data_IF_171033257762
#
_entry.id   IF_171033257762
#
_cell.length_a   1.000
_cell.length_b   1.000
_cell.length_c   1.000
_cell.angle_alpha   90.00
_cell.angle_beta   90.00
_cell.angle_gamma   90.00
#
_symmetry.space_group_name_H-M   'P 1'
#
loop_
_entity.id
_entity.type
_entity.pdbx_description
1 polymer ?
#
# COMPACT_ATOMS: atom_id res chain seq x y z
N UNK A 1 4.93 17.86 -15.10
CA UNK A 1 5.18 18.98 -15.04
C UNK A 1 6.22 19.64 -15.63
N UNK A 2 6.94 19.39 -15.28
CA UNK A 2 8.59 19.39 -16.07
C UNK A 2 8.33 18.66 -17.79
N UNK A 3 7.95 17.68 -18.06
CA UNK A 3 7.73 17.12 -19.17
C UNK A 3 7.21 18.21 -20.16
N UNK A 4 6.18 19.28 -19.84
CA UNK A 4 5.71 20.16 -20.54
C UNK A 4 6.59 21.72 -20.64
N UNK A 5 7.71 21.89 -19.98
CA UNK A 5 8.26 22.56 -19.98
C UNK A 5 9.58 22.74 -20.61
N UNK A 6 9.84 21.50 -20.65
CA UNK A 6 11.25 20.91 -21.39
C UNK A 6 11.17 19.77 -22.89
N UNK A 7 12.04 20.24 -23.91
CA UNK A 7 12.29 19.29 -25.22
C UNK A 7 12.44 18.08 -24.62
N UNK A 8 13.22 17.38 -23.49
CA UNK A 8 14.25 16.56 -22.92
C UNK A 8 13.14 15.39 -23.23
N UNK A 9 13.81 14.32 -23.33
CA UNK A 9 13.97 13.15 -23.67
C UNK A 9 13.05 12.18 -22.13
N UNK A 10 11.43 11.91 -22.76
CA UNK A 10 10.75 10.78 -21.40
C UNK A 10 11.74 10.29 -20.82
N UNK A 11 12.28 9.28 -21.06
CA UNK A 11 13.67 8.61 -20.95
C UNK A 11 14.25 9.37 -19.50
N UNK A 12 14.91 10.66 -19.83
CA UNK A 12 15.65 11.09 -19.23
C UNK A 12 15.40 11.77 -17.82
N UNK A 13 13.77 12.38 -18.40
CA UNK A 13 13.02 13.15 -17.45
C UNK A 13 12.52 11.60 -16.10
N UNK A 14 12.20 10.60 -16.60
CA UNK A 14 12.14 9.77 -15.78
C UNK A 14 12.88 9.14 -14.96
N UNK A 15 14.33 9.13 -16.09
CA UNK A 15 15.40 8.98 -14.66
C UNK A 15 16.35 9.79 -13.67
N UNK A 16 15.70 10.75 -13.94
CA UNK A 16 15.93 12.12 -13.12
C UNK A 16 14.79 11.97 -12.10
N UNK A 17 13.90 11.89 -12.59
CA UNK A 17 12.80 11.93 -11.65
C UNK A 17 12.87 11.20 -10.54
N UNK A 18 13.28 9.63 -10.89
CA UNK A 18 13.27 8.44 -9.82
C UNK A 18 14.65 8.79 -8.97
N UNK A 19 15.82 9.21 -9.42
CA UNK A 19 17.03 9.69 -8.78
C UNK A 19 16.41 10.94 -7.53
N UNK A 20 16.13 12.08 -8.40
CA UNK A 20 15.13 13.22 -7.45
C UNK A 20 14.06 12.32 -6.18
N UNK A 21 13.40 11.78 -6.86
CA UNK A 21 12.63 11.53 -5.69
C UNK A 21 13.03 10.13 -4.37
N UNK A 22 14.41 9.63 -4.56
CA UNK A 22 14.74 9.00 -4.02
C UNK A 22 15.49 9.63 -2.98
N UNK A 23 16.20 11.12 -3.45
CA UNK A 23 17.19 11.63 -2.57
C UNK A 23 15.87 12.62 -1.92
N UNK A 24 14.95 13.16 -2.53
CA UNK A 24 14.03 14.07 -2.02
C UNK A 24 13.31 12.77 -0.61
N UNK A 25 12.84 12.02 -0.63
CA UNK A 25 12.48 10.89 0.41
C UNK A 25 13.51 11.25 1.90
N UNK A 26 14.78 10.51 1.10
CA UNK A 26 15.61 10.67 2.46
C UNK A 26 15.43 11.56 2.98
N UNK A 27 16.27 12.96 2.04
CA UNK A 27 16.57 14.48 2.88
C UNK A 27 15.35 14.86 3.64
N UNK A 28 14.04 14.36 3.32
CA UNK A 28 12.92 14.91 3.78
C UNK A 28 12.95 14.11 5.33
N UNK A 29 12.80 13.04 5.37
CA UNK A 29 12.51 12.37 6.19
C UNK A 29 14.08 12.46 7.45
N UNK A 30 15.43 12.31 7.08
CA UNK A 30 15.98 12.76 7.96
C UNK A 30 15.94 14.30 8.68
N UNK A 31 15.59 15.06 8.04
CA UNK A 31 15.43 16.40 8.60
C UNK A 31 13.48 16.94 9.54
N UNK A 32 12.54 16.27 8.77
CA UNK A 32 11.74 16.05 9.34
C UNK A 32 10.73 15.01 10.42
N UNK A 33 11.39 14.12 10.57
CA UNK A 33 11.68 13.29 11.46
C UNK A 33 11.35 13.56 13.01
N UNK A 34 12.22 14.76 13.28
CA UNK A 34 11.89 15.26 14.58
C UNK A 34 10.69 16.07 15.14
N UNK A 35 9.74 16.21 13.89
CA UNK A 35 8.47 17.21 14.53
C UNK A 35 7.47 15.87 14.12
N UNK A 36 7.42 14.45 14.00
CA UNK A 36 6.69 13.63 14.15
C UNK A 36 6.34 13.39 15.51
N UNK A 37 5.05 12.81 15.69
CA UNK A 37 5.14 12.59 17.19
C UNK A 37 5.75 11.41 17.82
N UNK A 38 6.12 10.49 19.12
CA UNK A 38 6.38 9.71 19.70
C UNK A 38 5.58 8.51 19.55
N UNK A 39 5.70 7.35 19.49
CA UNK A 39 5.27 6.43 19.65
C UNK A 39 5.61 6.10 21.35
N UNK A 40 3.90 5.84 21.59
CA UNK A 40 3.71 5.07 23.15
C UNK A 40 4.14 3.72 23.62
N UNK A 41 4.45 3.25 22.59
CA UNK A 41 4.78 1.54 22.26
C UNK A 41 3.08 0.66 22.47
N UNK A 42 3.50 -0.31 22.22
CA UNK A 42 2.09 -1.41 21.84
C UNK A 42 2.15 -2.57 23.14
N UNK A 43 1.34 -2.49 23.74
CA UNK A 43 1.36 -3.05 24.60
C UNK A 43 1.24 -4.84 24.47
N UNK A 44 0.66 -5.11 23.77
CA UNK A 44 0.24 -6.69 22.93
C UNK A 44 1.32 -7.22 21.77
N UNK A 45 1.98 -6.34 21.25
CA UNK A 45 2.62 -6.39 19.83
C UNK A 45 3.95 -7.53 20.37
N UNK A 46 5.01 -8.22 19.98
CA UNK A 46 5.82 -8.41 19.90
C UNK A 46 6.66 -7.63 19.93
N UNK A 47 8.17 -7.41 20.75
CA UNK A 47 8.78 -5.79 20.89
C UNK A 47 8.33 -5.09 20.72
N UNK A 48 6.86 -4.82 21.47
CA UNK A 48 5.97 -3.49 21.33
C UNK A 48 6.85 -2.35 22.25
N UNK A 49 7.21 -2.30 23.07
CA UNK A 49 8.10 -1.88 24.12
C UNK A 49 9.21 -1.40 23.19
N UNK A 50 9.66 -1.80 22.61
CA UNK A 50 11.02 -1.31 22.08
C UNK A 50 10.76 -0.14 20.54
N UNK A 51 9.68 0.54 20.79
CA UNK A 51 9.21 1.09 20.01
C UNK A 51 8.90 2.53 20.33
N UNK A 52 8.73 2.12 21.86
CA UNK A 52 8.21 3.23 22.62
C UNK A 52 9.37 4.95 22.30
N UNK A 53 8.91 5.54 21.92
CA UNK A 53 10.01 6.81 21.41
C UNK A 53 10.37 7.01 20.57
N UNK A 54 10.21 6.15 19.41
CA UNK A 54 10.62 6.49 17.82
C UNK A 54 9.26 7.47 17.29
N UNK A 55 9.89 8.16 16.33
CA UNK A 55 8.89 8.77 15.68
C UNK A 55 7.89 8.12 14.93
N UNK A 56 6.58 8.24 15.11
CA UNK A 56 5.60 7.76 14.34
C UNK A 56 4.82 8.29 13.53
N UNK A 57 4.44 8.42 12.58
CA UNK A 57 3.62 8.57 11.07
C UNK A 57 4.26 9.08 9.87
N UNK A 58 5.90 8.37 9.74
CA UNK A 58 6.70 9.43 8.70
C UNK A 58 5.96 8.30 7.71
N UNK A 59 4.61 8.13 7.35
CA UNK A 59 3.76 8.21 6.18
C UNK A 59 3.46 10.07 5.50
N UNK A 60 3.17 10.50 6.70
CA UNK A 60 2.99 11.73 6.12
C UNK A 60 4.13 12.80 5.22
N UNK A 61 5.36 11.88 5.68
CA UNK A 61 6.67 12.58 4.71
C UNK A 61 6.68 12.16 3.62
N UNK A 62 6.62 10.80 3.67
CA UNK A 62 6.72 10.49 2.49
C UNK A 62 5.63 10.47 1.35
N UNK A 63 4.36 10.50 2.03
CA UNK A 63 3.59 10.32 0.77
C UNK A 63 3.47 11.64 0.16
N UNK A 64 3.73 12.73 0.79
CA UNK A 64 4.07 14.73 0.49
C UNK A 64 5.18 14.23 -0.59
N UNK A 65 6.19 13.24 -0.46
CA UNK A 65 7.50 13.74 -1.42
C UNK A 65 6.99 12.90 -2.49
N UNK A 66 6.53 11.52 -2.38
CA UNK A 66 5.66 11.35 -3.38
C UNK A 66 4.75 12.21 -4.26
N UNK A 67 3.59 12.50 -3.66
CA UNK A 67 2.69 13.91 -4.52
C UNK A 67 3.60 14.83 -4.68
N UNK A 68 4.72 15.20 -4.34
CA UNK A 68 5.59 16.66 -5.05
C UNK A 68 6.56 15.72 -6.38
N UNK A 69 6.99 14.76 -6.51
CA UNK A 69 7.52 14.03 -7.42
C UNK A 69 6.33 13.64 -8.17
N UNK A 70 5.65 12.98 -8.00
CA UNK A 70 4.33 12.89 -8.86
C UNK A 70 4.32 14.09 -9.90
N UNK A 71 4.13 15.02 -8.80
CA UNK A 71 3.25 16.16 -9.46
C UNK A 71 4.76 17.03 -10.62
N UNK A 72 5.72 16.50 -10.44
CA UNK A 72 7.00 17.29 -10.78
C UNK A 72 7.04 16.97 -12.14
N UNK A 73 6.83 15.12 -12.35
CA UNK A 73 8.10 14.60 -12.78
C UNK A 73 6.86 13.80 -13.62
N UNK A 74 6.03 13.04 -13.64
CA UNK A 74 4.18 12.24 -13.92
C UNK A 74 3.58 13.04 -14.77
N UNK A 75 3.06 12.25 -15.56
CA UNK A 75 1.90 13.34 -16.52
C UNK A 75 0.63 12.87 -16.00
N UNK A 76 0.24 14.12 -15.33
CA UNK A 76 -1.05 14.11 -14.63
C UNK A 76 -2.40 14.69 -14.90
N UNK A 77 -3.51 13.52 -15.36
CA UNK A 77 -4.67 14.06 -15.88
C UNK A 77 -5.49 14.51 -14.66
N UNK A 78 -7.08 14.55 -15.11
CA UNK A 78 -7.54 14.45 -13.95
C UNK A 78 -8.24 13.55 -12.98
N UNK A 79 -7.94 12.28 -13.65
CA UNK A 79 -8.27 10.87 -12.65
C UNK A 79 -6.79 10.87 -12.02
N UNK A 80 -6.16 10.94 -12.20
CA UNK A 80 -4.51 11.09 -11.47
C UNK A 80 -4.36 11.74 -9.97
N UNK A 81 -5.17 12.98 -10.74
CA UNK A 81 -4.87 14.17 -9.50
C UNK A 81 -5.92 13.65 -8.40
N UNK A 82 -7.17 13.07 -8.79
CA UNK A 82 -7.85 13.10 -8.22
C UNK A 82 -7.66 11.96 -6.87
N UNK A 83 -7.01 10.53 -7.62
CA UNK A 83 -6.35 9.77 -6.83
C UNK A 83 -5.65 10.11 -5.72
N UNK A 84 -4.19 11.07 -6.28
CA UNK A 84 -3.12 12.02 -5.63
C UNK A 84 -3.75 12.45 -4.36
N UNK A 85 -4.67 13.20 -4.35
CA UNK A 85 -5.91 13.61 -3.68
C UNK A 85 -6.51 12.75 -2.32
N UNK A 86 -6.95 11.49 -3.08
CA UNK A 86 -7.70 10.61 -1.92
C UNK A 86 -6.57 9.71 -1.29
N UNK A 87 -5.39 9.95 -1.90
CA UNK A 87 -4.21 9.10 -0.85
C UNK A 87 -3.75 9.94 0.31
N UNK A 88 -3.64 11.26 -0.53
CA UNK A 88 -3.40 12.45 1.13
C UNK A 88 -4.64 12.38 1.76
N UNK A 89 -5.75 12.23 1.68
CA UNK A 89 -6.89 12.37 2.26
C UNK A 89 -6.60 11.20 3.77
N UNK A 90 -6.44 9.96 3.14
CA UNK A 90 -5.71 8.40 3.42
C UNK A 90 -4.59 8.77 4.28
N UNK A 91 -3.45 9.21 3.87
CA UNK A 91 -3.12 9.92 4.68
C UNK A 91 -2.65 10.24 5.72
N UNK A 92 -3.66 11.27 5.96
CA UNK A 92 -4.02 12.46 6.85
C UNK A 92 -5.08 11.93 7.54
N UNK A 93 -6.11 10.64 7.26
CA UNK A 93 -6.57 10.31 8.58
C UNK A 93 -6.19 9.60 9.26
N UNK A 94 -4.68 8.46 8.81
CA UNK A 94 -4.25 7.71 9.47
C UNK A 94 -3.18 8.93 9.96
N UNK A 95 -2.86 10.00 9.91
CA UNK A 95 -2.04 10.72 10.59
C UNK A 95 -2.56 11.07 11.93
N UNK A 96 -3.77 11.74 12.01
CA UNK A 96 -4.41 12.15 12.75
C UNK A 96 -4.78 11.34 13.73
N UNK A 97 -5.05 10.25 13.52
CA UNK A 97 -5.13 9.05 14.50
C UNK A 97 -3.93 8.83 15.30
N UNK A 98 -2.61 8.62 14.55
CA UNK A 98 -1.18 8.66 14.88
C UNK A 98 -1.48 10.02 16.06
N UNK A 99 -1.59 10.89 15.47
CA UNK A 99 -1.10 12.12 16.57
C UNK A 99 -2.12 12.65 17.79
N UNK A 100 -3.16 11.90 17.57
CA UNK A 100 -3.97 11.82 18.72
C UNK A 100 -4.26 11.28 19.96
N UNK A 101 -3.83 12.09 21.21
CA UNK A 101 -4.32 11.38 22.39
C UNK A 101 -4.58 9.82 22.86
N UNK A 102 -5.96 10.27 22.43
CA UNK A 102 -6.75 8.75 22.44
C UNK A 102 -6.93 8.07 20.99
N UNK A 103 -6.53 6.90 20.81
CA UNK A 103 -6.91 6.64 19.45
C UNK A 103 -7.79 6.68 19.09
N UNK A 104 -8.40 6.78 17.83
CA UNK A 104 -9.90 6.84 16.92
C UNK A 104 -10.36 4.84 17.23
N UNK A 105 -11.43 5.45 17.11
CA UNK A 105 -12.27 4.15 17.31
C UNK A 105 -12.47 3.30 15.98
N UNK A 106 -12.36 2.18 16.10
CA UNK A 106 -12.21 1.51 14.94
C UNK A 106 -13.55 1.62 13.78
N UNK A 107 -14.97 1.56 14.44
CA UNK A 107 -15.53 2.55 13.65
C UNK A 107 -15.46 3.44 12.76
N UNK A 108 -14.97 4.40 13.01
CA UNK A 108 -14.83 5.63 13.00
C UNK A 108 -14.34 5.41 11.66
N UNK A 109 -12.63 4.98 12.18
CA UNK A 109 -11.37 4.68 10.81
C UNK A 109 -12.12 3.58 9.74
N UNK A 110 -12.72 2.53 9.99
CA UNK A 110 -13.88 1.85 9.03
C UNK A 110 -14.13 2.64 8.02
N UNK A 111 -14.75 3.40 8.99
CA UNK A 111 -16.16 4.60 7.97
C UNK A 111 -15.55 5.71 7.33
N UNK A 112 -14.57 5.91 7.32
CA UNK A 112 -13.65 6.93 6.66
C UNK A 112 -12.65 5.85 5.42
N UNK A 113 -12.51 5.22 5.73
CA UNK A 113 -11.74 4.02 4.34
C UNK A 113 -12.88 3.74 3.51
N UNK A 114 -14.27 3.53 4.10
CA UNK A 114 -15.33 3.06 3.91
C UNK A 114 -16.22 4.26 2.49
N UNK A 115 -15.85 5.62 3.19
CA UNK A 115 -16.02 6.69 2.30
C UNK A 115 -15.17 6.86 1.24
N UNK A 116 -13.89 7.00 1.05
CA UNK A 116 -12.83 6.91 0.37
C UNK A 116 -12.89 5.90 -0.66
N UNK A 117 -13.22 4.94 -0.12
CA UNK A 117 -13.25 3.66 -1.24
C UNK A 117 -14.56 3.85 -1.91
N UNK A 118 -15.58 4.41 -1.62
CA UNK A 118 -16.58 5.03 -2.40
C UNK A 118 -16.18 6.01 -3.47
N UNK A 119 -15.46 7.07 -3.04
CA UNK A 119 -15.26 7.84 -4.14
C UNK A 119 -13.84 7.42 -5.08
N UNK A 120 -13.44 6.91 -4.51
CA UNK A 120 -12.66 6.08 -5.27
C UNK A 120 -13.31 4.67 -6.56
N UNK A 121 -14.27 4.17 -6.22
CA UNK A 121 -15.21 3.68 -7.10
C UNK A 121 -16.05 4.36 -8.05
N UNK A 122 -16.46 5.75 -7.53
CA UNK A 122 -16.65 6.70 -8.41
C UNK A 122 -15.92 7.41 -9.73
N UNK A 123 -15.15 7.67 -9.09
CA UNK A 123 -13.97 8.26 -9.95
C UNK A 123 -13.95 7.21 -10.93
N UNK A 124 -13.04 5.84 -10.91
CA UNK A 124 -13.30 4.89 -11.18
C UNK A 124 -13.89 4.71 -13.00
N UNK A 125 -15.39 4.93 -12.16
CA UNK A 125 -16.30 4.45 -13.26
C UNK A 125 -16.30 5.67 -13.70
N UNK A 126 -16.15 6.99 -13.76
CA UNK A 126 -16.34 8.14 -14.53
C UNK A 126 -15.12 7.95 -15.62
N UNK A 127 -14.13 7.77 -14.92
CA UNK A 127 -13.07 8.29 -16.32
C UNK A 127 -12.45 6.61 -17.26
N UNK A 128 -13.35 5.15 -16.35
CA UNK A 128 -12.84 3.96 -16.50
C UNK A 128 -14.45 2.99 -17.13
N UNK A 129 -14.03 2.38 -17.87
CA UNK A 129 -15.30 1.22 -17.96
C UNK A 129 -15.08 -0.25 -17.16
N UNK A 130 -16.20 -0.61 -16.81
CA UNK A 130 -17.05 -1.91 -15.78
C UNK A 130 -16.17 -2.96 -16.59
N UNK A 131 -15.22 -2.94 -17.31
CA UNK A 131 -14.75 -4.02 -17.78
C UNK A 131 -13.30 -4.88 -16.86
N UNK A 132 -13.62 -6.18 -16.41
CA UNK A 132 -12.43 -6.79 -16.50
C UNK A 132 -11.91 -8.02 -17.22
N UNK A 133 -10.63 -7.36 -17.09
CA UNK A 133 -9.74 -8.34 -17.87
C UNK A 133 -9.04 -9.75 -17.35
N UNK A 134 -9.37 -10.85 -17.10
CA UNK A 134 -8.52 -11.98 -16.88
C UNK A 134 -7.57 -11.73 -17.37
N UNK A 135 -6.29 -11.19 -17.07
CA UNK A 135 -4.78 -11.43 -17.79
C UNK A 135 -4.14 -12.86 -17.66
N UNK A 136 -4.72 -13.85 -16.85
CA UNK A 136 -3.70 -14.99 -16.72
C UNK A 136 -4.31 -16.23 -17.49
N UNK A 137 -6.27 -15.94 -17.66
CA UNK A 137 -7.00 -16.69 -18.40
C UNK A 137 -7.29 -16.35 -19.69
N UNK A 138 -6.86 -15.42 -19.75
CA UNK A 138 -7.34 -14.31 -21.34
C UNK A 138 -8.95 -14.28 -21.09
N UNK A 139 -9.45 -13.24 -21.71
CA UNK A 139 -10.80 -12.43 -22.31
C UNK A 139 -11.24 -11.33 -21.13
N UNK A 140 -11.96 -11.07 -21.33
CA UNK A 140 -12.79 -10.28 -20.12
C UNK A 140 -14.39 -9.84 -20.30
N UNK A 141 -14.90 -9.66 -19.57
CA UNK A 141 -16.56 -9.21 -18.98
C UNK A 141 -16.91 -8.19 -18.44
N UNK A 142 -17.64 -7.60 -19.17
CA UNK A 142 -18.40 -6.27 -19.01
C UNK A 142 -19.52 -6.62 -17.50
N UNK A 143 -18.92 -6.01 -16.60
CA UNK A 143 -19.86 -6.25 -15.21
C UNK A 143 -20.95 -4.88 -15.14
N UNK A 144 -21.89 -4.86 -14.86
CA UNK A 144 -22.82 -3.62 -14.42
C UNK A 144 -22.59 -2.94 -13.39
N UNK A 145 -22.15 -1.82 -13.89
CA UNK A 145 -21.50 -0.77 -13.33
C UNK A 145 -21.89 -0.43 -11.43
N UNK A 146 -23.01 -0.33 -11.65
CA UNK A 146 -23.30 -0.74 -9.93
C UNK A 146 -22.50 -1.95 -8.87
N UNK A 147 -22.65 -2.88 -9.67
CA UNK A 147 -21.82 -4.35 -9.20
C UNK A 147 -20.56 -4.24 -9.38
N UNK A 148 -19.38 -3.56 -10.03
CA UNK A 148 -18.23 -3.25 -10.05
C UNK A 148 -18.08 -2.05 -9.20
N UNK A 149 -18.73 -1.09 -9.06
CA UNK A 149 -18.57 0.02 -7.93
C UNK A 149 -18.23 -1.00 -6.54
N UNK A 150 -19.35 -1.36 -6.04
CA UNK A 150 -19.35 -2.32 -4.85
C UNK A 150 -17.97 -3.30 -4.84
N UNK A 151 -17.85 -3.85 -5.86
CA UNK A 151 -16.87 -4.56 -5.76
C UNK A 151 -15.47 -4.06 -5.76
N UNK A 152 -15.22 -3.04 -5.90
CA UNK A 152 -14.39 -1.71 -5.86
C UNK A 152 -14.41 -1.54 -4.64
N UNK A 153 -15.36 -1.11 -4.40
CA UNK A 153 -15.28 -0.69 -2.65
C UNK A 153 -14.70 -1.46 -2.09
N UNK A 154 -15.00 -2.81 -2.02
CA UNK A 154 -14.64 -4.08 -1.00
C UNK A 154 -13.24 -4.08 -1.61
N UNK A 155 -13.13 -4.09 -2.39
CA UNK A 155 -11.44 -4.53 -3.13
C UNK A 155 -10.80 -3.13 -2.29
N UNK A 156 -11.21 -1.55 -2.26
CA UNK A 156 -9.69 -0.70 -1.75
C UNK A 156 -10.19 -0.89 -0.02
N UNK A 157 -11.47 -0.96 0.30
CA UNK A 157 -11.61 -1.31 2.13
C UNK A 157 -10.88 -2.42 2.44
N UNK A 158 -10.74 -3.50 2.03
CA UNK A 158 -10.50 -4.65 2.14
C UNK A 158 -8.47 -3.83 2.15
N UNK A 159 -8.39 -3.45 1.08
CA UNK A 159 -6.77 -3.51 0.93
C UNK A 159 -6.37 -2.44 1.78
N UNK A 160 -6.58 -1.61 2.18
CA UNK A 160 -5.99 -0.23 3.37
C UNK A 160 -6.05 -1.25 4.61
N UNK A 161 -7.06 -2.05 5.26
CA UNK A 161 -7.09 -2.22 6.46
C UNK A 161 -6.44 -3.76 6.29
N UNK A 162 -6.22 -4.77 5.32
CA UNK A 162 -5.03 -5.46 4.88
C UNK A 162 -3.40 -5.05 5.31
N UNK A 163 -3.18 -3.91 4.35
CA UNK A 163 -1.79 -3.51 4.40
C UNK A 163 -1.15 -3.06 5.56
N UNK A 164 -2.72 -2.06 6.62
CA UNK A 164 -2.53 -1.69 7.66
C UNK A 164 -2.33 -2.66 9.05
N UNK A 165 -3.11 -3.51 8.92
CA UNK A 165 -2.59 -4.80 9.88
C UNK A 165 -1.59 -5.31 9.21
N UNK A 166 -0.72 -5.62 8.28
CA UNK A 166 0.28 -5.92 7.91
C UNK A 166 1.83 -5.67 8.56
N UNK A 167 1.72 -4.02 9.26
CA UNK A 167 1.96 -2.98 9.61
C UNK A 167 2.73 -3.37 11.12
N UNK A 168 3.21 -4.12 11.41
CA UNK A 168 3.62 -5.11 12.47
C UNK A 168 5.21 -5.33 12.75
N UNK A 169 6.11 -5.22 11.61
CA UNK A 169 7.47 -5.47 11.54
C UNK A 169 8.10 -4.80 11.24
N UNK A 170 9.48 -3.63 11.68
CA UNK A 170 10.27 -2.94 11.24
C UNK A 170 10.14 -3.51 9.40
N UNK A 171 9.84 -2.93 8.31
CA UNK A 171 10.70 -3.25 7.13
C UNK A 171 9.79 -3.93 6.40
N UNK A 172 8.55 -4.74 6.66
CA UNK A 172 7.88 -6.13 6.61
C UNK A 172 6.91 -4.95 5.25
N UNK A 173 5.70 -4.09 5.98
CA UNK A 173 4.58 -3.68 5.42
C UNK A 173 5.09 -3.23 3.70
N UNK A 174 6.14 -2.36 4.15
CA UNK A 174 6.72 -1.27 3.18
C UNK A 174 7.61 -2.36 1.73
N UNK A 175 7.96 -3.39 2.26
CA UNK A 175 8.86 -4.31 1.39
C UNK A 175 7.72 -5.08 0.62
N UNK A 176 6.99 -5.13 1.23
CA UNK A 176 5.79 -6.29 0.72
C UNK A 176 4.82 -5.50 -0.47
N UNK A 177 4.61 -4.01 -0.12
CA UNK A 177 3.93 -3.06 -0.93
C UNK A 177 4.54 -3.00 -2.11
N UNK A 178 6.06 -2.47 -1.83
CA UNK A 178 6.77 -2.12 -3.33
C UNK A 178 6.58 -3.50 -3.78
N UNK A 179 7.12 -4.77 -3.47
CA UNK A 179 6.83 -6.04 -4.43
C UNK A 179 5.68 -6.38 -4.98
N UNK A 180 4.32 -5.96 -4.52
CA UNK A 180 3.24 -5.86 -4.60
C UNK A 180 2.43 -4.45 -6.02
N UNK A 181 3.37 -3.72 -5.91
CA UNK A 181 2.97 -2.34 -6.93
C UNK A 181 4.18 -2.86 -8.37
N UNK A 182 5.17 -3.07 -7.77
CA UNK A 182 6.01 -3.56 -9.22
C UNK A 182 5.46 -4.45 -9.85
N UNK A 183 4.68 -5.46 -9.10
CA UNK A 183 4.27 -6.32 -9.95
C UNK A 183 3.10 -6.36 -10.76
N UNK A 184 2.28 -5.11 -10.60
CA UNK A 184 0.93 -4.39 -11.57
C UNK A 184 1.96 -3.90 -12.70
N UNK A 185 3.22 -2.96 -12.13
CA UNK A 185 3.99 -1.95 -12.92
C UNK A 185 4.50 -3.22 -14.25
N UNK A 186 5.14 -4.16 -13.80
CA UNK A 186 5.31 -5.44 -14.98
C UNK A 186 4.49 -5.55 -15.58
N UNK A 187 3.54 -6.03 -15.01
CA UNK A 187 2.06 -6.73 -15.52
C UNK A 187 1.59 -5.55 -16.58
N UNK A 188 1.41 -4.50 -16.30
CA UNK A 188 0.92 -3.37 -17.03
C UNK A 188 1.73 -2.91 -18.59
N UNK A 189 3.26 -3.44 -17.87
CA UNK A 189 4.27 -3.22 -19.27
C UNK A 189 3.81 -4.93 -20.25
N UNK A 190 3.75 -6.12 -19.97
CA UNK A 190 3.15 -7.23 -20.60
C UNK A 190 2.23 -7.67 -21.29
N UNK A 191 1.26 -7.00 -20.22
CA UNK A 191 -0.43 -6.35 -21.02
C UNK A 191 -0.26 -5.29 -22.40
N UNK A 192 0.76 -4.58 -21.99
CA UNK A 192 0.86 -3.36 -23.15
C UNK A 192 -0.32 -2.26 -22.63
N UNK A 193 -0.54 -2.01 -21.30
CA UNK A 193 -1.58 -1.16 -20.90
C UNK A 193 -0.87 0.15 -20.95
N UNK A 194 -1.11 1.00 -21.77
CA UNK A 194 -0.70 2.39 -22.14
C UNK A 194 -1.28 3.38 -20.65
N UNK A 195 -0.66 3.27 -19.68
CA UNK A 195 -1.79 4.39 -18.74
C UNK A 195 -0.12 5.03 -17.93
N UNK A 196 -0.55 6.73 -18.02
CA UNK A 196 0.03 7.68 -17.22
C UNK A 196 0.88 7.07 -15.77
N UNK A 197 -0.28 6.35 -15.10
CA UNK A 197 -0.25 6.15 -13.90
C UNK A 197 1.23 4.71 -13.64
N UNK A 198 1.60 4.00 -14.42
CA UNK A 198 2.68 3.18 -14.27
C UNK A 198 3.91 3.98 -13.74
N UNK A 199 4.20 5.62 -14.10
CA UNK A 199 5.37 5.99 -13.53
C UNK A 199 4.82 6.62 -12.44
N UNK A 200 4.03 7.05 -11.72
CA UNK A 200 3.64 7.03 -10.44
C UNK A 200 3.64 5.61 -9.48
N UNK A 201 3.50 4.86 -10.01
CA UNK A 201 3.78 3.37 -9.29
C UNK A 201 5.31 2.80 -9.34
N UNK A 202 6.11 3.75 -10.43
CA UNK A 202 7.66 3.44 -9.95
C UNK A 202 7.62 4.46 -8.64
N UNK A 203 7.03 5.78 -9.16
CA UNK A 203 8.00 6.86 -8.04
C UNK A 203 7.16 6.44 -6.59
N UNK A 204 6.28 6.41 -6.52
CA UNK A 204 5.67 5.30 -5.10
C UNK A 204 6.76 4.16 -4.55
N UNK A 205 7.17 3.19 -5.46
CA UNK A 205 8.16 2.30 -4.94
C UNK A 205 9.53 3.05 -4.51
N UNK A 206 10.06 3.75 -4.80
CA UNK A 206 10.97 4.81 -4.51
C UNK A 206 11.06 5.35 -3.50
N UNK A 207 9.91 6.38 -3.58
CA UNK A 207 9.42 7.00 -2.19
C UNK A 207 9.56 5.85 -0.77
N UNK A 208 9.07 4.59 -1.12
CA UNK A 208 9.02 3.42 0.12
C UNK A 208 10.41 3.14 0.29
N UNK A 209 11.33 3.05 -0.92
CA UNK A 209 12.36 2.30 -0.80
C UNK A 209 12.99 3.40 0.55
N UNK A 210 13.23 4.78 -0.24
CA UNK A 210 13.78 6.04 0.61
C UNK A 210 12.70 6.09 2.29
N UNK A 211 12.11 5.12 2.24
CA UNK A 211 11.30 5.31 3.97
C UNK A 211 11.87 3.67 4.43
N UNK A 212 12.15 2.95 3.94
CA UNK A 212 13.16 1.67 3.98
C UNK A 212 14.23 1.82 4.34
N UNK A 213 14.90 2.91 3.57
CA UNK A 213 16.41 2.94 4.16
C UNK A 213 16.57 3.27 6.00
N UNK A 214 15.12 3.95 6.67
CA UNK A 214 15.30 4.35 7.60
C UNK A 214 14.49 3.44 8.87
N UNK A 215 13.69 2.68 7.79
CA UNK A 215 12.53 1.67 8.69
C UNK A 215 13.43 0.40 8.78
N UNK A 216 14.02 -0.04 8.15
CA UNK A 216 14.52 -1.63 7.92
C UNK A 216 15.25 -2.02 9.65
N UNK A 217 14.95 -3.07 10.26
CA UNK A 217 15.78 -3.58 11.30
C UNK A 217 16.62 -3.24 11.88
N UNK A 218 17.44 -2.22 12.84
CA UNK A 218 16.67 -1.88 14.02
C UNK A 218 16.15 -0.71 13.52
N UNK A 219 14.35 -0.25 13.87
CA UNK A 219 13.96 0.93 12.38
C UNK A 219 14.53 2.07 13.33
N UNK A 220 14.24 3.09 12.70
CA UNK A 220 14.63 4.43 13.52
C UNK A 220 13.49 5.03 13.54
N UNK A 221 12.25 4.96 12.63
CA UNK A 221 11.20 5.47 12.48
C UNK A 221 10.01 4.60 12.26
N UNK A 222 8.61 4.85 12.49
CA UNK A 222 7.79 4.00 12.36
C UNK A 222 6.52 5.12 11.15
N UNK A 223 6.23 4.08 9.90
CA UNK A 223 5.39 4.47 9.27
C UNK A 223 3.77 5.24 10.09
N UNK A 224 3.40 4.38 10.94
CA UNK A 224 2.22 4.65 11.45
C UNK A 224 0.48 3.83 10.67
N UNK A 225 -0.34 4.75 10.93
CA UNK A 225 -1.65 4.53 10.26
C UNK A 225 -1.82 5.33 8.71
N UNK A 226 -0.90 6.59 8.68
CA UNK A 226 -0.53 7.42 7.86
C UNK A 226 -0.20 6.78 6.69
N UNK A 227 0.89 6.03 6.85
CA UNK A 227 1.83 5.74 5.84
C UNK A 227 0.93 4.00 4.96
N UNK A 228 0.63 3.15 6.23
CA UNK A 228 0.06 1.93 5.70
C UNK A 228 -1.13 2.10 5.11
N UNK A 229 -2.32 2.84 5.57
CA UNK A 229 -3.23 3.02 4.79
C UNK A 229 -3.30 3.58 3.38
N UNK A 230 -2.63 4.31 3.29
CA UNK A 230 -1.84 5.55 1.67
C UNK A 230 -1.62 4.30 0.94
N UNK A 231 -0.71 3.26 1.51
CA UNK A 231 -0.08 2.42 0.86
C UNK A 231 -1.43 1.36 0.33
N UNK A 232 -2.31 1.14 0.88
CA UNK A 232 -3.09 0.14 0.98
C UNK A 232 -4.31 0.75 -0.14
N UNK A 233 -4.93 1.84 -0.13
CA UNK A 233 -5.26 2.50 -0.85
C UNK A 233 -4.43 2.56 -2.28
N UNK A 234 -3.31 2.88 -2.59
CA UNK A 234 -2.44 2.77 -3.96
C UNK A 234 -2.27 1.57 -4.49
N UNK A 235 -1.96 0.16 -3.78
CA UNK A 235 -2.65 -0.84 -4.28
C UNK A 235 -3.24 -1.13 -4.70
N UNK A 236 -4.96 -0.88 -4.23
CA UNK A 236 -5.83 -0.86 -4.70
C UNK A 236 -5.86 -0.15 -5.89
N UNK A 237 -5.68 0.75 -6.35
CA UNK A 237 -6.08 2.04 -7.07
C UNK A 237 -4.82 1.17 -8.33
N UNK A 238 -3.82 0.64 -8.32
CA UNK A 238 -2.41 -0.26 -9.08
C UNK A 238 -3.79 -1.57 -9.47
N UNK A 239 -4.44 -2.17 -8.96
CA UNK A 239 -5.19 -3.22 -8.74
C UNK A 239 -6.39 -3.14 -10.03
N UNK A 240 -6.81 -1.47 -9.87
CA UNK A 240 -7.89 -0.81 -10.76
C UNK A 240 -7.42 -1.19 -12.07
N UNK A 241 -6.29 -0.21 -11.88
CA UNK A 241 -5.79 0.58 -13.07
C UNK A 241 -5.08 -0.48 -14.46
N UNK A 242 -4.77 -1.46 -13.28
CA UNK A 242 -4.07 -2.76 -14.35
C UNK A 242 -5.26 -3.79 -15.04
N UNK A 243 -6.52 -2.85 -15.20
CA UNK A 243 -7.71 -3.66 -15.50
C UNK A 243 -7.74 -4.82 -15.24
N UNK A 244 -7.29 -5.82 -14.21
CA UNK A 244 -7.36 -6.97 -14.06
C UNK A 244 -7.25 -7.01 -11.98
N UNK A 245 -8.53 -6.90 -11.69
CA UNK A 245 -8.63 -6.08 -10.39
C UNK A 245 -8.21 -7.67 -9.68
N UNK A 246 -8.68 -8.63 -10.15
CA UNK A 246 -8.45 -9.80 -9.40
C UNK A 246 -6.96 -10.28 -9.13
N UNK A 247 -5.92 -10.12 -9.92
CA UNK A 247 -5.09 -10.14 -10.20
C UNK A 247 -4.25 -9.64 -8.66
N UNK A 248 -4.89 -8.75 -7.98
CA UNK A 248 -4.29 -8.22 -6.44
C UNK A 248 -4.38 -9.97 -5.53
N UNK A 249 -5.35 -10.91 -5.06
CA UNK A 249 -5.19 -11.48 -4.36
C UNK A 249 -4.03 -12.21 -5.02
N UNK A 250 -3.03 -12.45 -5.98
CA UNK A 250 -2.01 -13.48 -6.29
C UNK A 250 -0.63 -12.08 -6.09
N UNK A 251 -0.98 -10.47 -6.28
CA UNK A 251 0.30 -9.90 -6.37
C UNK A 251 0.32 -9.19 -4.61
N UNK A 252 -1.04 -9.45 -3.98
CA UNK A 252 -0.47 -8.84 -2.13
C UNK A 252 -0.92 -10.17 -1.74
N UNK A 253 -1.16 -11.47 -1.78
CA UNK A 253 -0.69 -12.85 -1.40
C UNK A 253 -0.50 -12.64 -0.03
N UNK A 254 0.89 -12.02 0.27
CA UNK A 254 1.60 -12.19 1.66
C UNK A 254 0.76 -11.12 2.18
N UNK A 255 0.69 -10.21 2.10
CA UNK A 255 -0.20 -8.92 2.76
C UNK A 255 -1.46 -9.61 3.00
N UNK A 256 -2.21 -10.02 2.55
CA UNK A 256 -3.50 -10.73 2.72
C UNK A 256 -3.63 -11.89 3.49
N UNK A 257 -3.10 -13.10 3.44
CA UNK A 257 -2.64 -13.95 4.17
C UNK A 257 -2.15 -13.22 6.06
N UNK A 258 -0.96 -11.94 6.07
CA UNK A 258 -0.49 -11.94 7.29
C UNK A 258 -1.11 -10.79 7.65
N UNK A 259 -2.06 -9.52 7.45
CA UNK A 259 -2.89 -8.83 7.88
C UNK A 259 -4.12 -9.42 8.00
N UNK A 260 -4.81 -9.94 6.95
CA UNK A 260 -6.28 -10.12 6.24
C UNK A 260 -6.47 -11.00 7.10
N UNK A 261 -5.79 -12.15 7.25
CA UNK A 261 -6.20 -13.33 7.95
C UNK A 261 -7.04 -13.45 9.68
N UNK A 262 -6.36 -12.06 9.94
CA UNK A 262 -6.15 -11.30 11.48
C UNK A 262 -7.86 -10.55 11.55
N UNK A 263 -8.13 -9.83 10.14
CA UNK A 263 -9.51 -9.24 10.15
C UNK A 263 -10.50 -9.90 10.14
N UNK A 264 -10.04 -11.43 9.12
CA UNK A 264 -11.48 -11.82 9.39
C UNK A 264 -11.56 -12.78 10.50
N UNK A 265 -10.69 -13.03 10.83
CA UNK A 265 -10.56 -14.06 12.55
C UNK A 265 -12.01 -13.24 13.49
N UNK A 266 -11.27 -11.73 13.56
CA UNK A 266 -11.94 -10.44 14.59
C UNK A 266 -13.42 -10.56 13.97
N UNK A 267 -13.49 -10.55 12.72
CA UNK A 267 -15.13 -10.24 12.49
C UNK A 267 -15.57 -11.41 12.72
N UNK A 268 -15.16 -12.94 12.40
CA UNK A 268 -16.18 -13.71 12.56
C UNK A 268 -16.96 -13.87 13.75
N UNK A 269 -15.79 -13.64 14.69
CA UNK A 269 -15.56 -13.63 16.22
C UNK A 269 -16.73 -12.97 16.31
N UNK A 270 -16.14 -11.32 16.33
CA UNK A 270 -16.95 -10.06 16.69
C UNK A 270 -18.93 -10.44 15.98
N UNK A 271 -19.17 -10.93 15.12
CA UNK A 271 -20.73 -10.60 14.57
C UNK A 271 -20.69 -12.14 14.49
N UNK A 272 -20.27 -12.89 14.34
CA UNK A 272 -21.12 -14.46 13.81
C UNK A 272 -20.68 -15.51 15.56
N UNK A 273 -20.16 -14.72 15.79
CA UNK A 273 -19.44 -15.99 17.26
C UNK A 273 -18.89 -16.99 16.72
N UNK A 274 -18.16 -17.50 15.65
CA UNK A 274 -17.62 -18.24 15.23
C UNK A 274 -16.36 -17.89 15.20
N UNK A 275 -15.64 -19.01 16.08
CA UNK A 275 -14.28 -19.16 16.61
C UNK A 275 -13.08 -20.34 15.48
N UNK A 276 -12.62 -19.18 14.37
CA UNK A 276 -11.60 -19.66 13.85
C UNK A 276 -10.22 -19.63 14.03
N UNK A 277 -8.99 -20.32 13.64
CA UNK A 277 -7.57 -19.98 13.79
C UNK A 277 -7.43 -19.99 14.75
N UNK A 278 -8.24 -20.93 16.07
CA UNK A 278 -7.70 -21.30 17.38
C UNK A 278 -6.27 -20.58 18.13
N UNK A 279 -5.62 -21.61 17.21
CA UNK A 279 -3.99 -21.75 17.67
C UNK A 279 -3.07 -21.42 17.09
N UNK A 280 -3.17 -20.00 15.90
CA UNK A 280 -2.76 -18.85 15.21
C UNK A 280 -2.87 -17.52 15.76
N UNK A 281 -1.71 -17.16 16.42
CA UNK A 281 -1.89 -16.13 16.63
C UNK A 281 -2.16 -15.32 15.05
N UNK A 282 -2.78 -13.87 15.44
CA UNK A 282 -2.61 -12.92 13.86
C UNK A 282 -2.32 -11.59 14.53
N UNK A 283 -1.65 -10.81 13.41
CA UNK A 283 -1.40 -11.24 12.05
C UNK A 283 -0.24 -12.28 12.08
N UNK A 284 -0.17 -12.47 11.12
CA UNK A 284 0.54 -14.16 10.92
C UNK A 284 2.32 -13.89 11.14
N UNK A 285 2.94 -12.43 10.84
CA UNK A 285 4.39 -12.08 11.20
C UNK A 285 4.20 -12.59 12.66
N UNK A 286 3.22 -12.06 13.52
CA UNK A 286 3.53 -12.22 14.81
C UNK A 286 3.66 -13.68 15.34
N UNK A 287 2.86 -14.83 14.54
CA UNK A 287 2.59 -16.31 14.85
C UNK A 287 4.10 -16.33 14.80
N UNK A 288 4.88 -16.37 13.34
CA UNK A 288 6.12 -17.03 13.47
C UNK A 288 7.27 -17.12 13.91
N UNK A 289 7.04 -15.13 14.80
CA UNK A 289 7.73 -14.58 15.79
C UNK A 289 7.50 -15.66 17.26
N UNK A 290 6.40 -15.68 17.50
CA UNK A 290 6.03 -16.01 19.16
C UNK A 290 6.57 -17.42 18.84
N UNK A 291 6.04 -18.10 18.00
CA UNK A 291 5.94 -19.97 18.18
C UNK A 291 7.35 -20.37 17.20
N UNK A 292 8.05 -19.94 16.38
CA UNK A 292 8.66 -20.47 15.55
C UNK A 292 10.26 -19.61 15.67
N UNK A 293 10.01 -18.91 16.65
CA UNK A 293 11.47 -17.98 16.96
C UNK A 293 12.08 -16.72 15.68
N UNK A 294 11.32 -16.50 14.85
CA UNK A 294 12.02 -16.14 13.52
C UNK A 294 12.32 -14.69 13.97
N UNK A 295 13.52 -13.88 13.95
CA UNK A 295 13.88 -12.48 14.23
C UNK A 295 13.51 -11.76 12.74
N UNK A 296 12.90 -10.37 13.10
CA UNK A 296 12.46 -9.48 12.06
C UNK A 296 12.98 -9.43 10.77
N UNK A 297 14.12 -9.72 10.79
CA UNK A 297 14.60 -9.58 9.33
C UNK A 297 14.08 -10.96 8.73
N UNK A 298 14.57 -12.26 9.40
CA UNK A 298 13.44 -13.33 8.58
C UNK A 298 12.60 -13.38 8.49
N UNK A 299 11.52 -12.21 8.96
CA UNK A 299 10.01 -12.41 8.74
C UNK A 299 10.23 -11.40 7.22
N UNK A 300 10.86 -10.72 7.75
CA UNK A 300 10.81 -9.14 6.42
C UNK A 300 11.56 -9.92 4.95
N UNK A 301 12.67 -10.96 4.88
CA UNK A 301 13.23 -11.77 3.93
C UNK A 301 12.24 -13.09 3.48
N UNK A 302 11.29 -13.47 4.53
CA UNK A 302 11.08 -15.19 3.95
C UNK A 302 10.11 -14.87 3.51
N UNK A 303 8.78 -13.47 3.94
CA UNK A 303 8.02 -12.99 3.30
C UNK A 303 7.65 -12.44 1.75
N UNK A 304 8.95 -11.64 2.01
CA UNK A 304 9.16 -11.23 0.71
C UNK A 304 9.69 -12.35 -0.71
N UNK A 305 10.45 -13.10 -0.58
CA UNK A 305 10.80 -14.34 -1.07
C UNK A 305 9.17 -14.67 -1.49
N UNK A 306 8.69 -15.27 -0.71
CA UNK A 306 7.11 -15.80 -1.07
C UNK A 306 6.22 -15.12 -1.94
N UNK A 307 6.50 -13.91 -1.71
CA UNK A 307 5.93 -12.96 -2.46
C UNK A 307 6.42 -12.69 -4.10
N UNK A 308 8.10 -12.65 -3.74
CA UNK A 308 8.20 -12.29 -5.09
C UNK A 308 8.00 -13.57 -6.10
N UNK A 309 8.05 -15.37 -5.48
CA UNK A 309 8.03 -16.26 -6.09
C UNK A 309 6.38 -16.38 -6.80
N UNK A 310 5.57 -15.85 -5.20
CA UNK A 310 4.03 -15.99 -6.40
C UNK A 310 4.21 -14.79 -7.56
N UNK A 311 4.68 -13.38 -7.29
CA UNK A 311 4.50 -12.75 -8.32
C UNK A 311 5.40 -12.87 -9.23
N UNK A 312 6.67 -13.67 -9.85
CA UNK A 312 6.72 -13.63 -10.92
C UNK A 312 6.25 -14.92 -11.72
N UNK A 313 5.36 -16.04 -11.01
CA UNK A 313 4.63 -16.43 -11.06
C UNK A 313 3.48 -16.02 -11.79
N UNK A 314 2.94 -15.49 -11.54
CA UNK A 314 1.62 -14.11 -12.10
C UNK A 314 2.24 -13.65 -13.07
N UNK A 315 3.23 -13.02 -12.93
CA UNK A 315 3.72 -12.40 -14.51
C UNK A 315 3.64 -13.27 -15.78
N UNK A 316 4.41 -14.34 -15.50
CA UNK A 316 4.58 -15.58 -15.99
C UNK A 316 3.23 -16.56 -16.82
N UNK A 317 2.58 -16.22 -16.00
CA UNK A 317 0.99 -16.66 -16.22
C UNK A 317 0.27 -16.03 -17.40
N UNK A 318 0.81 -14.70 -16.71
CA UNK A 318 0.29 -13.90 -17.93
C UNK A 318 0.54 -13.23 -19.02
N UNK A 319 1.82 -14.12 -19.36
CA UNK A 319 2.32 -13.47 -20.38
C UNK A 319 2.73 -14.79 -21.35
N UNK A 320 1.84 -15.49 -21.12
CA UNK A 320 1.58 -16.93 -22.14
C UNK A 320 0.01 -17.68 -22.15
#
# INVERSE_FOLDING_TARGET
>A
MISYLTSADMSIIAFIGVIFTFALTCIAIAKLNKFLPKDLGRQFAVDGKLSAGKPRGAGIIFIFTFVISALLFSQINAEIAIYLVLIVIEMLTGYFDDAAEKPWGEYLKGALDFAVAIVVAVVYLHFNSSTITFAIFGGSVNIPPVVFGILTVILVWVSINVTNCSDGVDGLSGTLTIITIMTFFVLDSVLKIADSFNYCILLFAVCLLGYLWYNATPSKLLMGDAGSRAMGIFIAICALKSQSPFIYILAALVLIIDGGLGLVKVSLLRFLKIHILKNTTTPIHDHVRKKLGWSNAQVVFRFAIIQIVVSLATVYLAMI
#
